data_IF_650493097312
#
_entry.id   IF_650493097312
#
_cell.length_a   1.000
_cell.length_b   1.000
_cell.length_c   1.000
_cell.angle_alpha   90.00
_cell.angle_beta   90.00
_cell.angle_gamma   90.00
#
_symmetry.space_group_name_H-M   'P 1'
#
loop_
_entity.id
_entity.type
_entity.pdbx_description
1 polymer ?
#
# COMPACT_ATOMS: atom_id res chain seq x y z
N UNK A 1 8.99 -4.40 -9.53
CA UNK A 1 8.86 -5.46 -8.40
C UNK A 1 8.92 -6.32 -7.75
N UNK A 2 10.22 -6.69 -8.50
CA UNK A 2 11.27 -8.08 -8.14
C UNK A 2 12.15 -7.48 -6.75
N UNK A 3 12.65 -6.11 -6.89
CA UNK A 3 13.03 -5.83 -5.34
C UNK A 3 11.90 -5.39 -4.28
N UNK A 4 11.10 -5.26 -4.61
CA UNK A 4 9.77 -5.03 -3.21
C UNK A 4 9.32 -6.44 -3.08
N UNK A 5 9.42 -7.82 -4.32
CA UNK A 5 8.91 -8.66 -3.15
C UNK A 5 10.10 -9.49 -2.45
N UNK A 6 11.70 -9.46 -3.15
CA UNK A 6 12.81 -9.44 -2.01
C UNK A 6 12.60 -8.83 -0.45
N UNK A 7 12.80 -7.78 -0.96
CA UNK A 7 12.46 -6.94 0.37
C UNK A 7 11.23 -7.06 1.63
N UNK A 8 10.18 -7.97 1.13
CA UNK A 8 9.40 -8.72 2.21
C UNK A 8 9.81 -9.28 2.43
N UNK A 9 10.54 -10.81 1.94
CA UNK A 9 10.82 -11.62 2.08
C UNK A 9 11.86 -11.67 3.15
N UNK A 10 13.11 -10.37 2.85
CA UNK A 10 13.84 -10.25 4.27
C UNK A 10 13.15 -9.52 5.24
N UNK A 11 12.17 -9.01 5.11
CA UNK A 11 11.40 -8.27 6.45
C UNK A 11 10.92 -9.30 7.39
N UNK A 12 10.28 -10.35 6.38
CA UNK A 12 9.58 -11.10 7.69
C UNK A 12 10.57 -12.17 7.98
N UNK A 13 11.79 -12.78 7.40
CA UNK A 13 13.16 -13.40 7.56
C UNK A 13 13.61 -12.82 8.83
N UNK A 14 13.62 -11.24 9.18
CA UNK A 14 13.68 -10.47 10.06
C UNK A 14 12.91 -10.69 11.50
N UNK A 15 12.12 -11.17 11.39
CA UNK A 15 10.91 -11.74 12.34
C UNK A 15 9.95 -10.51 12.99
N UNK A 16 9.89 -9.62 11.68
CA UNK A 16 8.54 -8.33 11.76
C UNK A 16 7.51 -9.15 11.75
N UNK A 17 6.80 -8.29 12.66
CA UNK A 17 5.55 -8.13 13.30
C UNK A 17 4.54 -8.10 12.47
N UNK A 18 4.35 -7.14 12.02
CA UNK A 18 3.95 -6.60 10.85
C UNK A 18 4.29 -5.32 9.43
N UNK A 19 4.10 -5.97 8.67
CA UNK A 19 4.48 -5.28 7.35
C UNK A 19 3.83 -4.33 6.72
N UNK A 20 3.92 -2.89 6.61
CA UNK A 20 2.98 -1.57 5.71
C UNK A 20 3.95 -1.61 4.34
N UNK A 21 3.01 -2.19 3.42
CA UNK A 21 3.35 -1.96 2.06
C UNK A 21 2.66 -0.61 1.02
N UNK A 22 3.16 0.77 1.06
CA UNK A 22 2.93 1.87 0.44
C UNK A 22 2.23 1.90 -0.99
N UNK A 23 1.23 1.75 -1.44
CA UNK A 23 1.02 1.86 -3.05
C UNK A 23 1.09 3.22 -3.65
N UNK A 24 2.51 3.55 -4.62
CA UNK A 24 2.12 4.65 -4.93
C UNK A 24 1.21 5.41 -6.18
N UNK A 25 1.16 6.33 -5.29
CA UNK A 25 0.11 7.61 -5.70
C UNK A 25 0.63 8.78 -6.55
N UNK A 26 0.09 9.27 -7.31
CA UNK A 26 0.58 10.38 -7.85
C UNK A 26 0.85 12.11 -7.61
N UNK A 27 -0.47 12.30 -6.57
CA UNK A 27 -0.52 13.56 -5.48
C UNK A 27 -0.94 13.16 -4.12
N UNK A 28 0.73 13.14 -3.13
CA UNK A 28 0.70 12.61 -1.99
C UNK A 28 1.25 13.77 -1.81
N UNK A 29 0.65 15.15 -1.39
CA UNK A 29 0.62 15.88 -1.35
C UNK A 29 0.94 16.19 0.27
N UNK A 30 0.16 15.27 1.15
CA UNK A 30 0.20 15.10 2.58
C UNK A 30 1.50 14.16 3.12
N UNK A 31 2.63 13.72 2.36
CA UNK A 31 3.87 13.06 3.06
C UNK A 31 4.74 13.89 2.92
N UNK A 32 5.51 13.40 3.43
CA UNK A 32 7.17 14.07 3.70
C UNK A 32 8.13 13.82 2.67
N UNK A 33 9.02 14.16 2.33
CA UNK A 33 9.78 14.46 0.64
C UNK A 33 10.30 13.16 0.85
N UNK A 34 10.51 12.29 2.06
CA UNK A 34 11.11 10.74 1.62
C UNK A 34 10.07 9.87 1.23
N UNK A 35 9.00 10.04 1.22
CA UNK A 35 7.88 9.23 0.66
C UNK A 35 7.18 9.49 -0.54
N UNK A 36 7.55 10.91 -0.45
CA UNK A 36 6.93 11.31 -2.02
C UNK A 36 8.08 11.02 -2.93
N UNK A 37 9.63 10.49 -2.88
CA UNK A 37 10.88 10.35 -3.58
C UNK A 37 10.41 9.10 -3.90
N UNK A 38 10.03 8.07 -2.78
CA UNK A 38 9.65 6.54 -3.01
C UNK A 38 8.73 6.29 -3.99
N UNK A 39 7.60 7.10 -3.74
CA UNK A 39 6.46 7.24 -4.45
C UNK A 39 6.59 7.34 -5.75
N UNK A 40 7.48 8.38 -6.41
CA UNK A 40 7.74 9.26 -7.66
C UNK A 40 8.79 8.08 -8.30
N UNK A 41 9.84 7.32 -7.44
CA UNK A 41 10.82 6.35 -8.20
C UNK A 41 9.97 4.84 -9.27
N UNK A 42 9.16 4.70 -7.83
CA UNK A 42 8.32 3.62 -8.46
C UNK A 42 7.30 4.16 -9.11
N UNK A 43 6.76 4.95 -9.20
CA UNK A 43 5.60 5.52 -10.62
C UNK A 43 6.53 4.97 -11.80
N UNK A 44 8.06 5.73 -11.88
CA UNK A 44 8.57 6.06 -13.04
C UNK A 44 9.18 4.74 -13.21
N UNK A 45 9.46 3.73 -12.51
CA UNK A 45 9.70 2.31 -13.05
C UNK A 45 8.69 1.54 -12.96
N UNK A 46 7.06 2.05 -13.69
CA UNK A 46 6.03 1.66 -13.95
C UNK A 46 4.75 0.52 -12.91
N UNK A 47 5.49 0.68 -11.79
CA UNK A 47 4.53 0.29 -10.42
C UNK A 47 3.16 0.73 -10.53
N UNK A 48 1.85 -0.38 -10.46
CA UNK A 48 0.76 -0.01 -10.72
C UNK A 48 0.20 -0.58 -9.83
N UNK A 49 -0.99 -0.41 -9.56
CA UNK A 49 -2.28 -1.00 -8.38
C UNK A 49 -1.90 -2.66 -8.14
N UNK A 50 -2.63 -3.14 -10.12
CA UNK A 50 -2.48 -4.17 -10.21
C UNK A 50 -1.15 -5.05 -10.21
N UNK A 51 0.11 -4.34 -10.37
CA UNK A 51 1.27 -4.91 -10.30
C UNK A 51 1.65 -5.25 -9.10
N UNK A 52 0.89 -4.49 -8.26
CA UNK A 52 1.51 -4.95 -6.83
C UNK A 52 0.48 -5.50 -6.12
N UNK A 53 -0.32 -5.97 -6.55
CA UNK A 53 -1.79 -6.94 -6.20
C UNK A 53 -1.24 -8.59 -6.81
N UNK A 54 -0.65 -8.31 -7.78
CA UNK A 54 -0.30 -9.48 -8.38
C UNK A 54 1.07 -10.14 -7.62
N UNK A 55 1.87 -9.07 -7.67
CA UNK A 55 3.07 -9.72 -6.80
C UNK A 55 2.52 -9.66 -5.13
N UNK A 56 1.64 -9.39 -4.76
CA UNK A 56 1.61 -9.93 -2.99
C UNK A 56 0.94 -11.39 -3.27
N UNK A 57 -0.06 -11.14 -4.34
CA UNK A 57 -0.63 -12.95 -4.75
C UNK A 57 0.58 -13.72 -4.62
N UNK A 58 1.70 -13.92 -5.14
CA UNK A 58 2.71 -14.80 -5.69
C UNK A 58 3.39 -14.94 -4.29
N UNK A 59 3.85 -13.61 -3.28
CA UNK A 59 4.68 -13.68 -2.21
C UNK A 59 3.93 -13.75 -0.78
N UNK A 60 2.89 -13.36 -0.69
CA UNK A 60 1.86 -13.85 0.50
C UNK A 60 2.57 -15.16 0.86
N UNK A 61 1.98 -15.91 0.37
CA UNK A 61 1.82 -17.70 0.47
C UNK A 61 3.25 -17.56 1.42
N UNK A 62 4.30 -17.08 0.63
CA UNK A 62 5.55 -17.68 1.28
C UNK A 62 5.89 -16.77 3.01
N UNK A 63 5.06 -15.58 3.52
CA UNK A 63 5.43 -14.43 4.13
C UNK A 63 4.57 -15.34 5.61
N UNK A 64 5.51 -14.83 6.98
CA UNK A 64 4.72 -15.59 7.93
C UNK A 64 3.52 -14.52 8.58
N UNK A 65 4.90 -13.30 8.36
CA UNK A 65 3.59 -11.76 9.04
C UNK A 65 2.95 -11.14 8.28
N UNK A 66 1.95 -10.64 8.89
CA UNK A 66 0.52 -10.00 7.84
C UNK A 66 1.19 -8.59 7.13
N UNK A 67 0.42 -8.59 5.88
CA UNK A 67 0.92 -7.57 5.21
C UNK A 67 0.09 -6.48 4.88
N UNK A 68 0.20 -5.21 5.17
CA UNK A 68 -1.03 -4.05 5.39
C UNK A 68 -1.10 -3.05 4.20
N UNK A 69 -1.67 -3.45 3.12
CA UNK A 69 -1.55 -2.18 2.17
C UNK A 69 -1.85 -0.61 2.86
N UNK A 70 -0.62 0.39 2.69
CA UNK A 70 -0.79 1.01 2.84
C UNK A 70 -1.28 2.64 1.72
N UNK A 71 -2.48 2.84 1.28
CA UNK A 71 -2.35 3.78 0.10
C UNK A 71 -3.58 4.70 0.39
N UNK A 72 -3.50 5.58 -0.54
CA UNK A 72 -4.18 6.74 -0.57
C UNK A 72 -5.51 6.91 -0.91
N UNK A 73 -6.28 7.62 -0.28
CA UNK A 73 -8.13 7.21 -0.70
C UNK A 73 -8.35 7.45 -2.67
N UNK A 74 -7.92 7.99 -2.99
CA UNK A 74 -7.62 8.47 -4.76
C UNK A 74 -8.03 6.87 -5.55
N UNK A 75 -7.07 6.23 -5.49
CA UNK A 75 -6.46 5.14 -5.76
C UNK A 75 -8.02 4.03 -5.68
N UNK A 76 -8.25 4.21 -4.51
CA UNK A 76 -9.28 2.88 -3.94
C UNK A 76 -10.51 3.53 -4.42
N UNK A 77 -11.30 4.60 -4.22
CA UNK A 77 -12.22 5.55 -4.24
C UNK A 77 -12.47 5.24 -6.21
N UNK A 78 -11.26 5.64 -7.24
CA UNK A 78 -11.23 5.15 -8.66
C UNK A 78 -11.63 3.96 -9.07
N UNK A 79 -11.05 2.58 -8.52
CA UNK A 79 -11.18 1.62 -8.68
C UNK A 79 -12.83 1.03 -7.82
N UNK A 80 -13.28 1.61 -7.04
CA UNK A 80 -14.38 1.34 -6.23
C UNK A 80 -13.84 0.76 -5.03
N UNK A 81 -14.41 1.20 -3.93
CA UNK A 81 -14.30 0.56 -2.41
C UNK A 81 -14.23 -1.15 -2.60
N UNK A 82 -15.58 -2.06 -2.97
CA UNK A 82 -15.16 -3.00 -3.11
C UNK A 82 -14.53 -3.96 -4.03
N UNK A 83 -14.49 -3.34 -5.14
CA UNK A 83 -13.14 -4.25 -5.72
C UNK A 83 -12.23 -4.08 -5.57
N UNK A 84 -11.71 -2.69 -4.84
CA UNK A 84 -10.44 -3.06 -4.08
C UNK A 84 -10.12 -3.96 -3.11
N UNK A 85 -10.92 -3.56 -1.90
CA UNK A 85 -11.05 -5.00 -1.12
C UNK A 85 -11.22 -6.41 -1.38
N UNK A 86 -11.78 -6.81 -2.48
CA UNK A 86 -11.89 -8.33 -2.64
C UNK A 86 -10.56 -8.46 -3.27
N UNK A 87 -10.31 -7.92 -4.23
CA UNK A 87 -8.35 -8.01 -5.14
C UNK A 87 -7.76 -7.82 -3.72
N UNK A 88 -7.68 -7.26 -3.02
CA UNK A 88 -6.52 -6.88 -1.52
C UNK A 88 -6.93 -8.57 -1.04
N UNK A 89 -8.21 -8.76 -0.85
CA UNK A 89 -7.95 -10.17 -0.10
C UNK A 89 -7.90 -11.12 -0.72
N UNK A 90 -7.88 -11.62 -2.26
CA UNK A 90 -7.36 -12.23 -2.78
C UNK A 90 -5.35 -12.50 -3.31
N UNK A 91 -5.10 -11.12 -2.87
CA UNK A 91 -3.89 -10.97 -2.82
C UNK A 91 -2.90 -11.37 -1.49
N UNK A 92 -4.15 -11.93 -0.43
CA UNK A 92 -3.49 -11.99 0.73
C UNK A 92 -2.87 -11.35 1.62
N UNK A 93 -3.84 -9.93 1.71
CA UNK A 93 -3.80 -8.95 2.24
C UNK A 93 -4.52 -8.95 3.73
N UNK A 94 -4.18 -8.68 4.87
CA UNK A 94 -4.73 -8.96 6.14
C UNK A 94 -5.13 -7.70 6.75
N UNK A 95 -4.87 -6.39 6.18
CA UNK A 95 -5.26 -4.56 6.41
C UNK A 95 -5.31 -3.78 5.52
N UNK A 96 -5.72 -2.53 5.62
CA UNK A 96 -5.63 -1.27 4.70
C UNK A 96 -5.30 -0.11 5.42
N UNK A 97 -4.73 0.79 5.47
CA UNK A 97 -4.49 1.90 6.18
C UNK A 97 -4.70 3.06 5.18
N UNK A 98 -5.26 4.25 5.24
CA UNK A 98 -5.89 5.09 4.46
C UNK A 98 -5.21 6.38 5.28
N UNK A 99 -4.54 7.04 4.80
CA UNK A 99 -3.55 8.39 4.92
C UNK A 99 -4.61 9.78 5.00
N UNK A 100 -5.96 8.99 4.35
CA UNK A 100 -6.58 10.85 3.81
C UNK A 100 -7.63 10.39 5.05
N UNK A 101 -7.94 9.80 6.09
CA UNK A 101 -9.17 9.71 6.74
C UNK A 101 -9.02 10.67 8.05
N UNK A 102 -9.08 11.60 7.97
CA UNK A 102 -9.76 13.02 9.33
C UNK A 102 -10.57 12.68 9.28
N UNK A 103 -11.08 12.37 10.97
CA UNK A 103 -12.58 11.93 10.98
C UNK A 103 -13.36 14.21 11.43
N UNK A 104 -13.82 13.94 10.81
CA UNK A 104 -14.60 14.95 10.37
C UNK A 104 -14.99 16.28 11.77
N UNK A 105 -14.60 16.24 12.67
CA UNK A 105 -15.00 17.16 13.83
C UNK A 105 -14.34 17.95 13.84
N UNK A 106 -13.32 18.79 12.99
CA UNK A 106 -12.21 19.82 13.11
C UNK A 106 -12.49 20.52 11.73
N UNK A 107 -13.86 20.63 11.69
CA UNK A 107 -13.96 22.02 10.57
C UNK A 107 -15.05 22.87 10.96
N UNK A 108 -15.09 23.09 11.79
CA UNK A 108 -15.45 24.43 12.62
C UNK A 108 -14.77 25.19 13.59
N UNK A 109 -14.44 26.33 12.90
CA UNK A 109 -13.46 27.66 13.20
C UNK A 109 -12.41 27.48 13.22
N UNK A 110 -11.95 28.11 12.01
CA UNK A 110 -11.21 29.50 11.58
C UNK A 110 -11.80 30.49 10.94
#
# INVERSE_FOLDING_TARGET
METTAEALRLLDACGTDVIELGVPFSDPYTDGPVIQASAARALAAGATLDGVMSMLKEVTPELSCPVVLFSYFGPIVRRGLANFTAAAKEAGVQGSNNNQFKPSSQLINS
#
